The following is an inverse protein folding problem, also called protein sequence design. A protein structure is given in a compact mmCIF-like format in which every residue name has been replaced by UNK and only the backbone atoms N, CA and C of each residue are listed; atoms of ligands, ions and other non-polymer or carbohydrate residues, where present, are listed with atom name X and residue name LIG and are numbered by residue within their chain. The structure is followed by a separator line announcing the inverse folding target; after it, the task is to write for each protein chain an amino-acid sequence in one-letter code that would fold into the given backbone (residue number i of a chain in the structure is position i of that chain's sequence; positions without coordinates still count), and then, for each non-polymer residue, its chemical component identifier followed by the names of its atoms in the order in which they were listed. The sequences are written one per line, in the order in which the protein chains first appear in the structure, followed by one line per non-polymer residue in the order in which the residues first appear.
data_IF_581724857500
#
_entry.id   IF_581724857500
#
_cell.length_a   1.000
_cell.length_b   1.000
_cell.length_c   1.000
_cell.angle_alpha   90.00
_cell.angle_beta   90.00
_cell.angle_gamma   90.00
#
_symmetry.space_group_name_H-M   'P 1'
#
loop_
_entity.id
_entity.type
_entity.pdbx_description
1 polymer ?
#
# COMPACT_ATOMS: atom_id res chain seq x y z
N UNK A 1 5.92 -2.28 15.90
CA UNK A 1 4.90 -1.99 14.88
C UNK A 1 5.05 0.02 14.53
N UNK A 2 5.54 0.56 15.08
CA UNK A 2 6.19 2.50 15.10
C UNK A 2 6.90 2.24 14.05
N UNK A 3 7.86 1.45 14.00
CA UNK A 3 8.62 1.79 13.17
C UNK A 3 8.24 1.28 11.77
N UNK A 4 7.78 0.39 11.54
CA UNK A 4 6.86 -0.14 10.29
C UNK A 4 5.66 0.88 9.55
N UNK A 5 4.95 1.27 10.82
CA UNK A 5 4.04 2.75 10.08
C UNK A 5 4.61 3.65 10.03
N UNK A 6 5.78 3.88 10.77
CA UNK A 6 6.63 5.18 10.52
C UNK A 6 7.24 5.37 9.07
N UNK A 7 7.62 4.08 8.75
CA UNK A 7 8.33 3.65 7.50
C UNK A 7 7.34 4.07 6.10
N UNK A 8 6.15 3.24 6.34
CA UNK A 8 5.22 3.76 5.50
C UNK A 8 4.73 4.99 5.18
N UNK A 9 4.58 5.54 6.33
CA UNK A 9 4.38 7.17 6.23
C UNK A 9 5.25 8.30 5.48
N UNK A 10 6.73 7.78 6.32
CA UNK A 10 7.61 8.60 5.48
C UNK A 10 7.45 8.40 3.67
N UNK A 11 7.29 7.26 3.36
CA UNK A 11 7.72 6.55 2.49
C UNK A 11 6.86 7.39 1.42
N UNK A 12 5.50 7.29 1.90
CA UNK A 12 4.05 7.89 1.31
C UNK A 12 3.93 9.41 1.23
N UNK A 13 4.85 10.24 2.45
CA UNK A 13 4.62 11.66 1.86
C UNK A 13 5.73 11.74 1.07
N UNK A 14 7.01 11.21 1.11
CA UNK A 14 8.03 11.33 -0.08
C UNK A 14 7.94 11.20 -1.60
N UNK A 15 6.38 9.77 -1.60
CA UNK A 15 5.97 9.75 -2.62
C UNK A 15 5.09 11.23 -3.65
N UNK A 16 4.37 11.38 -2.34
CA UNK A 16 3.21 12.44 -2.15
C UNK A 16 4.14 13.89 -3.34
N UNK A 17 4.89 13.93 -2.38
CA UNK A 17 6.28 15.15 -2.41
C UNK A 17 6.63 15.18 -3.87
N UNK A 18 7.10 14.06 -4.34
CA UNK A 18 8.03 13.77 -5.10
C UNK A 18 7.34 13.78 -6.70
N UNK A 19 6.00 13.83 -6.63
CA UNK A 19 4.82 13.86 -7.51
C UNK A 19 4.24 15.40 -7.83
N UNK A 20 4.51 16.36 -7.23
CA UNK A 20 4.49 17.87 -7.60
C UNK A 20 5.99 17.96 -8.66
N UNK A 21 7.09 16.76 -8.50
CA UNK A 21 7.53 17.26 -9.63
C UNK A 21 7.32 15.76 -10.63
N UNK A 22 6.16 15.34 -11.61
CA UNK A 22 5.87 14.55 -12.20
C UNK A 22 7.06 13.27 -12.79
N UNK A 23 8.19 13.94 -13.38
CA UNK A 23 9.46 13.12 -13.26
C UNK A 23 9.31 12.24 -12.40
N UNK A 24 10.17 12.74 -11.29
CA UNK A 24 10.45 12.31 -10.08
C UNK A 24 9.96 11.10 -9.17
N UNK A 25 7.90 11.52 -9.20
CA UNK A 25 7.31 10.87 -8.45
C UNK A 25 7.49 9.37 -9.52
N UNK A 26 7.51 9.79 -10.77
CA UNK A 26 7.31 7.94 -11.90
C UNK A 26 8.72 7.75 -11.72
N UNK A 27 9.86 7.69 -11.13
CA UNK A 27 10.77 7.61 -10.18
C UNK A 27 10.82 7.21 -9.41
N UNK A 28 10.25 7.50 -8.57
CA UNK A 28 9.84 6.91 -7.21
C UNK A 28 8.58 5.89 -6.77
N UNK A 29 8.18 5.82 -7.56
CA UNK A 29 6.94 4.76 -7.89
C UNK A 29 7.61 3.09 -8.10
N UNK A 30 8.72 3.04 -8.74
CA UNK A 30 9.86 2.17 -9.43
C UNK A 30 10.15 1.35 -8.25
N UNK A 31 10.66 2.57 -6.80
CA UNK A 31 11.10 1.86 -5.86
C UNK A 31 10.21 1.86 -4.68
N UNK A 32 9.06 2.50 -4.22
CA UNK A 32 7.83 2.45 -3.53
C UNK A 32 7.43 0.83 -3.88
N UNK A 33 7.07 1.14 -5.22
CA UNK A 33 5.83 -0.06 -5.26
C UNK A 33 6.07 -1.57 -4.89
N UNK A 34 7.95 -2.31 -4.83
CA UNK A 34 8.13 -3.32 -4.38
C UNK A 34 8.63 -2.78 -3.07
N UNK A 35 8.51 -1.59 -2.26
CA UNK A 35 8.90 -1.74 -1.04
C UNK A 35 7.42 -1.57 -0.42
N UNK A 36 6.39 -1.38 -1.05
CA UNK A 36 5.09 -0.92 -0.33
C UNK A 36 4.64 -2.38 -0.47
N UNK A 37 4.58 -3.57 -1.57
CA UNK A 37 4.40 -4.94 -1.66
C UNK A 37 5.10 -5.79 -0.41
N UNK A 38 6.53 -5.44 -0.60
CA UNK A 38 7.09 -6.21 0.51
C UNK A 38 6.54 -6.02 1.74
N UNK A 39 6.08 -4.68 2.17
CA UNK A 39 5.64 -4.47 3.81
C UNK A 39 4.56 -4.96 3.69
N UNK A 40 3.72 -5.48 2.49
CA UNK A 40 2.12 -5.62 2.78
C UNK A 40 2.50 -7.33 3.37
N UNK A 41 3.03 -7.58 2.36
CA UNK A 41 3.84 -9.31 2.42
C UNK A 41 4.22 -9.44 4.32
N UNK A 42 4.97 -8.79 4.36
CA UNK A 42 5.38 -8.78 5.37
C UNK A 42 4.41 -8.54 6.92
N UNK A 43 3.46 -8.15 6.79
CA UNK A 43 2.20 -7.74 7.33
C UNK A 43 1.01 -8.56 7.63
N UNK A 44 0.92 -8.98 6.24
CA UNK A 44 -0.27 -10.49 6.04
C UNK A 44 0.21 -12.01 7.14
N UNK A 45 1.55 -12.04 6.85
CA UNK A 45 2.45 -13.13 6.85
C UNK A 45 2.62 -13.16 8.70
N UNK A 46 2.77 -12.04 9.23
CA UNK A 46 2.98 -12.06 10.47
C UNK A 46 1.78 -11.34 11.94
N UNK A 47 1.28 -10.66 10.92
CA UNK A 47 0.08 -9.67 11.88
C UNK A 47 -1.60 -10.31 11.74
N UNK A 48 -1.49 -11.11 10.30
CA UNK A 48 -2.99 -11.46 10.12
C UNK A 48 -3.85 -12.50 11.11
N UNK A 49 -3.36 -12.81 11.74
CA UNK A 49 -3.26 -14.31 12.66
C UNK A 49 -3.93 -13.40 14.19
N UNK A 50 -3.47 -12.22 14.40
CA UNK A 50 -3.54 -11.53 15.25
C UNK A 50 -4.72 -10.54 15.33
N UNK A 51 -4.75 -10.23 14.12
CA UNK A 51 -6.06 -9.25 13.95
C UNK A 51 -7.25 -9.87 14.05
N UNK A 52 -8.40 -8.44 14.04
CA UNK A 52 -9.54 -8.17 14.38
C UNK A 52 -10.23 -9.05 12.97
N UNK A 53 -11.84 -9.06 12.70
CA UNK A 53 -11.97 -9.46 10.93
C UNK A 53 -12.17 -7.92 10.42
N UNK A 54 -12.42 -6.76 11.33
CA UNK A 54 -12.32 -5.98 10.57
C UNK A 54 -11.03 -5.40 9.87
N UNK A 55 -10.11 -5.54 10.13
CA UNK A 55 -8.09 -5.40 9.94
C UNK A 55 -8.16 -6.16 8.94
N UNK A 56 -8.68 -7.44 8.88
CA UNK A 56 -8.46 -8.69 7.92
C UNK A 56 -9.19 -9.09 6.94
N UNK A 57 -10.00 -7.72 6.67
CA UNK A 57 -10.89 -7.63 5.84
C UNK A 57 -10.41 -6.91 5.00
N UNK A 58 -9.58 -5.61 5.62
CA UNK A 58 -8.74 -4.55 4.95
C UNK A 58 -7.76 -4.92 4.11
N UNK A 59 -6.87 -5.94 4.99
CA UNK A 59 -5.62 -6.51 4.34
C UNK A 59 -6.45 -7.28 2.76
N UNK A 60 -7.23 -7.86 2.90
CA UNK A 60 -7.87 -8.97 1.92
C UNK A 60 -8.49 -8.07 0.57
N UNK A 61 -8.93 -6.65 1.18
CA UNK A 61 -8.76 -5.83 -0.10
C UNK A 61 -8.37 -4.96 -0.64
N UNK A 62 -7.55 -4.84 -0.05
CA UNK A 62 -6.32 -4.17 -0.36
C UNK A 62 -5.45 -5.45 -1.98
N UNK A 63 -5.05 -6.61 -1.23
CA UNK A 63 -4.74 -7.93 -1.77
C UNK A 63 -5.36 -7.84 -2.95
N UNK A 64 -6.66 -7.96 -3.41
CA UNK A 64 -7.62 -7.75 -4.16
C UNK A 64 -7.35 -7.02 -5.16
N UNK A 65 -7.42 -5.26 -4.55
CA UNK A 65 -6.86 -3.86 -5.33
C UNK A 65 -5.38 -4.15 -6.17
N UNK A 66 -4.37 -4.78 -5.26
CA UNK A 66 -3.22 -4.92 -6.23
C UNK A 66 -3.54 -6.08 -7.55
N UNK A 67 -3.84 -6.99 -7.10
CA UNK A 67 -3.66 -8.39 -7.94
C UNK A 67 -4.65 -7.43 -9.19
N UNK A 68 -5.62 -6.77 -9.09
CA UNK A 68 -6.87 -6.33 -10.34
C UNK A 68 -5.58 -5.13 -10.78
N UNK A 69 -5.00 -4.28 -10.00
CA UNK A 69 -4.00 -3.21 -10.70
C UNK A 69 -3.17 -3.49 -11.48
N UNK A 70 -2.16 -5.22 -10.94
CA UNK A 70 -1.36 -5.51 -11.19
C UNK A 70 -1.92 -6.20 -13.00
N UNK A 71 -3.50 -7.11 -12.83
CA UNK A 71 -3.65 -8.02 -14.09
C UNK A 71 -3.74 -6.58 -15.08
N UNK A 72 -4.56 -5.26 -14.80
CA UNK A 72 -4.97 -4.22 -15.39
C UNK A 72 -3.98 -3.79 -16.34
N UNK A 73 -2.43 -3.59 -15.49
CA UNK A 73 -1.18 -3.05 -15.80
C UNK A 73 -0.45 -4.39 -16.76
N UNK A 74 -0.86 -5.22 -16.48
CA UNK A 74 0.18 -6.06 -17.80
C UNK A 74 -0.72 -6.15 -19.40
N UNK A 75 -2.00 -6.49 -18.73
CA UNK A 75 -3.00 -6.35 -20.26
C UNK A 75 -2.74 -4.98 -21.15
N UNK A 76 -2.83 -3.74 -20.54
CA UNK A 76 -2.25 -2.60 -20.60
C UNK A 76 -1.18 -2.57 -21.30
N UNK A 77 -0.04 -3.14 -21.08
CA UNK A 77 1.30 -3.44 -21.30
C UNK A 77 1.55 -4.15 -23.10
N UNK A 78 0.80 -5.18 -22.69
CA UNK A 78 0.81 -6.08 -23.61
C UNK A 78 -0.07 -5.46 -25.12
N UNK A 79 -1.09 -4.63 -24.54
CA UNK A 79 -1.82 -4.46 -25.73
C UNK A 79 -1.98 -3.27 -26.43
N UNK A 80 -0.57 -3.05 -27.07
CA UNK A 80 -0.11 -1.48 -27.32
C UNK A 80 -2.19 -0.16 -26.93
N UNK A 81 -1.41 0.46 -25.88
CA UNK A 81 -2.46 0.99 -25.20
C UNK A 81 -2.17 2.59 -26.11
N UNK A 82 -3.18 3.12 -25.57
CA UNK A 82 -3.12 4.97 -26.11
C UNK A 82 -2.59 5.36 -25.27
N UNK A 83 -1.83 6.41 -25.32
CA UNK A 83 -1.09 7.14 -24.21
C UNK A 83 -1.70 7.31 -22.72
N UNK A 84 -3.04 8.04 -23.10
CA UNK A 84 -3.90 8.73 -22.05
C UNK A 84 -4.58 7.20 -21.05
N UNK A 85 -4.59 6.19 -21.41
CA UNK A 85 -4.82 4.67 -20.49
C UNK A 85 -4.02 4.06 -19.48
N UNK A 86 -2.69 4.22 -20.39
CA UNK A 86 -1.33 4.08 -20.21
C UNK A 86 -1.18 5.20 -18.53
N UNK A 87 -1.16 5.97 -18.96
CA UNK A 87 -0.83 6.95 -17.69
C UNK A 87 -1.85 6.44 -16.52
N UNK A 88 -3.11 6.64 -16.63
CA UNK A 88 -4.47 5.98 -16.01
C UNK A 88 -3.83 4.47 -15.00
N UNK A 89 -3.65 3.72 -15.81
CA UNK A 89 -3.85 1.99 -15.26
C UNK A 89 -2.50 1.85 -14.74
N UNK A 90 -0.96 2.61 -14.79
CA UNK A 90 0.26 2.37 -14.52
C UNK A 90 0.75 3.29 -13.54
N UNK A 91 -0.06 4.51 -13.65
CA UNK A 91 0.56 5.53 -12.77
C UNK A 91 -0.30 5.72 -11.59
N UNK A 92 -1.33 6.33 -11.90
CA UNK A 92 -2.70 6.81 -11.40
C UNK A 92 -2.94 5.89 -10.53
N UNK A 93 -3.77 4.41 -11.02
CA UNK A 93 -4.38 3.51 -10.33
C UNK A 93 -3.23 3.12 -9.05
N UNK A 94 -2.04 2.65 -9.25
CA UNK A 94 -1.51 2.26 -8.25
C UNK A 94 -0.78 3.50 -7.13
N UNK A 95 -0.83 4.38 -7.59
CA UNK A 95 -0.39 5.31 -6.65
C UNK A 95 -1.95 5.58 -5.52
N UNK A 96 -3.11 5.22 -5.88
CA UNK A 96 -4.36 5.33 -5.19
C UNK A 96 -4.54 4.01 -4.07
N UNK A 97 -3.88 2.87 -5.03
CA UNK A 97 -3.73 1.29 -4.17
C UNK A 97 -2.69 1.51 -3.31
N UNK A 98 -1.60 2.49 -3.39
CA UNK A 98 -0.45 3.27 -2.23
C UNK A 98 -1.64 3.45 -1.49
N UNK A 99 -2.04 4.81 -1.50
CA UNK A 99 -2.42 5.59 -0.76
C UNK A 99 -3.70 4.59 -0.14
N UNK A 100 -4.09 3.87 -0.31
CA UNK A 100 -5.04 2.68 0.47
C UNK A 100 -5.10 1.95 1.55
N UNK A 101 -2.81 1.35 1.16
CA UNK A 101 -1.93 0.90 2.20
C UNK A 101 -1.61 1.36 2.94
N UNK A 102 -1.93 2.69 2.64
CA UNK A 102 -1.28 3.74 4.04
C UNK A 102 -2.75 4.09 5.17
N UNK A 103 -3.96 3.53 5.00
CA UNK A 103 -4.64 3.63 5.53
C UNK A 103 -4.98 2.25 5.90
N UNK A 104 -4.66 1.34 5.66
CA UNK A 104 -4.60 -0.23 5.99
C UNK A 104 -3.82 0.45 6.96
N UNK A 105 -2.37 0.27 6.92
CA UNK A 105 -1.26 0.19 8.25
C UNK A 105 -1.96 1.06 9.49
N UNK A 106 -2.20 2.12 9.23
CA UNK A 106 -2.79 3.32 10.28
C UNK A 106 -3.75 2.43 10.79
N UNK A 107 -4.76 1.85 10.22
CA UNK A 107 -5.81 1.14 10.91
C UNK A 107 -5.23 -0.03 11.90
N UNK A 108 -4.40 -1.27 11.48
CA UNK A 108 -3.44 -1.52 11.93
C UNK A 108 -2.74 -1.33 13.49
N UNK A 109 -1.88 -0.52 13.22
CA UNK A 109 -1.32 0.19 14.21
C UNK A 109 -1.87 0.51 15.05
N UNK A 110 -3.05 1.44 15.03
CA UNK A 110 -4.06 1.46 16.16
C UNK A 110 -4.63 0.58 16.66
N UNK A 111 -4.72 -0.49 16.13
CA UNK A 111 -5.25 -1.85 16.47
C UNK A 111 -4.36 -2.33 17.47
N UNK A 112 -3.27 -2.93 17.27
CA UNK A 112 -2.25 -3.87 17.39
C UNK A 112 -1.77 -3.23 18.86
N UNK A 113 -1.49 -1.57 18.67
CA UNK A 113 -1.42 -0.69 20.55
C UNK A 113 -2.51 -0.98 21.09
N UNK A 114 -3.71 -0.58 21.05
CA UNK A 114 -4.48 -1.18 21.46
C UNK A 114 -5.03 -2.41 22.29
N UNK A 115 -4.43 -3.18 21.71
CA UNK A 115 -4.34 -4.82 22.16
C UNK A 115 -2.63 -5.13 23.30
N UNK A 116 -2.13 -4.39 22.63
CA UNK A 116 -0.68 -4.21 23.83
C UNK A 116 -1.44 -3.02 25.51
N UNK A 117 -2.03 -2.18 25.05
CA UNK A 117 -2.11 -1.20 26.61
C UNK A 117 -3.34 -2.13 27.19
N UNK A 118 -4.18 -3.02 26.62
CA UNK A 118 -4.81 -3.80 27.39
C UNK A 118 -4.34 -4.92 28.36
N UNK A 119 -3.13 -5.19 27.49
CA UNK A 119 -2.15 -6.32 27.57
C UNK A 119 -1.39 -6.11 29.52
N UNK A 120 -1.07 -4.98 29.13
CA UNK A 120 -0.19 -4.23 30.05
C UNK A 120 -0.99 -3.53 31.61
N UNK A 121 -2.44 -4.05 31.17
CA UNK A 121 -3.09 -3.54 32.34
C UNK A 121 -3.83 -4.61 32.94
N UNK A 122 -3.82 -5.91 32.73
CA UNK A 122 -4.01 -6.85 33.30
C UNK A 122 -2.76 -7.58 34.13
#
# INVERSE_FOLDING_TARGET
MKTLHFINIVATYITIGLYLFIYLGMMAQVVLGPLQLLLAIIISLRYYKILDQHNQILIMYYWFLVVISLSIAAITWFGYPNSITAIIWVIVVPMLVACYFLYVTKSLNRYINSVHEIAEKE
#
